data_IF_381666370526
#
_entry.id   IF_381666370526
#
_cell.length_a   1.000
_cell.length_b   1.000
_cell.length_c   1.000
_cell.angle_alpha   90.00
_cell.angle_beta   90.00
_cell.angle_gamma   90.00
#
_symmetry.space_group_name_H-M   'P 1'
#
loop_
_entity.id
_entity.type
_entity.pdbx_description
1 polymer ?
#
# COMPACT_ATOMS: atom_id res chain seq x y z
N UNK A 1 4.01 36.73 -21.04
CA UNK A 1 3.48 35.58 -21.85
C UNK A 1 3.68 34.42 -20.28
N UNK A 2 2.66 33.73 -20.20
CA UNK A 2 2.76 32.98 -19.05
C UNK A 2 2.82 31.48 -19.81
N UNK A 3 3.96 30.75 -20.00
CA UNK A 3 3.93 29.74 -20.60
C UNK A 3 3.77 28.33 -19.41
N UNK A 4 2.77 28.29 -19.58
CA UNK A 4 2.62 27.35 -17.92
C UNK A 4 2.80 25.97 -19.07
N UNK A 5 4.29 25.36 -18.19
CA UNK A 5 5.29 24.08 -17.84
C UNK A 5 3.96 22.92 -17.76
N UNK A 6 2.83 22.38 -18.46
CA UNK A 6 2.22 21.29 -17.92
C UNK A 6 3.28 20.12 -17.78
N UNK A 7 3.11 19.66 -16.83
CA UNK A 7 4.79 18.38 -16.44
C UNK A 7 4.32 17.47 -16.97
N UNK A 8 4.62 16.81 -18.38
CA UNK A 8 4.64 15.31 -18.60
C UNK A 8 4.46 14.27 -17.48
N UNK A 9 3.53 14.00 -17.04
CA UNK A 9 2.82 12.71 -16.26
C UNK A 9 3.34 11.64 -17.30
N UNK A 10 4.22 11.01 -16.86
CA UNK A 10 4.43 9.56 -17.63
C UNK A 10 3.29 8.62 -17.94
N UNK A 11 2.44 8.62 -18.97
CA UNK A 11 1.13 7.81 -18.64
C UNK A 11 1.57 6.45 -19.37
N UNK A 12 0.79 5.67 -18.13
CA UNK A 12 1.20 4.33 -18.05
C UNK A 12 0.50 3.64 -19.56
N UNK A 13 1.14 2.74 -20.14
CA UNK A 13 0.97 2.14 -21.61
C UNK A 13 -0.75 1.23 -21.45
N UNK A 14 -0.80 0.96 -20.73
CA UNK A 14 -2.13 0.30 -20.48
C UNK A 14 -3.46 1.19 -20.67
N UNK A 15 -4.29 0.55 -21.44
CA UNK A 15 -5.41 1.02 -22.05
C UNK A 15 -6.53 0.71 -21.16
N UNK A 16 -7.78 1.96 -20.47
CA UNK A 16 -8.62 1.38 -19.96
C UNK A 16 -9.46 0.44 -19.72
N UNK A 17 -9.90 0.06 -21.55
CA UNK A 17 -10.55 -0.96 -21.14
C UNK A 17 -9.95 -2.95 -21.02
N UNK A 18 -8.49 -2.77 -21.00
CA UNK A 18 -7.94 -4.13 -20.40
C UNK A 18 -7.76 -3.81 -18.83
N UNK A 19 -7.33 -2.14 -18.25
CA UNK A 19 -8.04 -2.34 -16.94
C UNK A 19 -9.17 -2.85 -16.34
N UNK A 20 -10.27 -2.47 -16.84
CA UNK A 20 -11.75 -2.40 -16.62
C UNK A 20 -11.77 -4.12 -16.66
N UNK A 21 -11.22 -5.25 -17.72
CA UNK A 21 -11.16 -6.67 -18.01
C UNK A 21 -10.32 -7.82 -17.04
N UNK A 22 -9.38 -6.84 -16.49
CA UNK A 22 -8.71 -7.12 -15.34
C UNK A 22 -9.22 -6.71 -13.72
N UNK A 23 -9.61 -6.30 -13.50
CA UNK A 23 -10.68 -5.92 -12.52
C UNK A 23 -12.20 -6.74 -12.30
N UNK A 24 -12.35 -7.32 -13.40
CA UNK A 24 -13.28 -8.33 -13.75
C UNK A 24 -14.52 -8.18 -12.88
N UNK A 25 -14.68 -7.19 -11.96
CA UNK A 25 -15.90 -6.84 -11.38
C UNK A 25 -16.53 -5.27 -11.51
N UNK A 26 -17.59 -4.89 -11.19
CA UNK A 26 -18.33 -3.43 -11.30
C UNK A 26 -17.84 -2.79 -9.75
N UNK A 27 -17.73 -3.56 -8.78
CA UNK A 27 -17.86 -3.26 -7.30
C UNK A 27 -16.63 -2.42 -6.70
N UNK A 28 -15.57 -2.70 -7.60
CA UNK A 28 -14.40 -2.16 -7.43
C UNK A 28 -13.46 -2.39 -6.00
N UNK A 29 -14.04 -3.45 -5.20
CA UNK A 29 -13.89 -3.34 -3.61
C UNK A 29 -12.11 -4.44 -3.75
N UNK A 30 -11.76 -5.24 -4.81
CA UNK A 30 -10.51 -5.80 -4.96
C UNK A 30 -10.04 -5.08 -6.41
N UNK A 31 -8.84 -4.85 -6.51
CA UNK A 31 -8.34 -3.99 -7.76
C UNK A 31 -7.33 -4.59 -7.67
N UNK A 32 -7.07 -5.44 -8.69
CA UNK A 32 -5.92 -5.86 -9.42
C UNK A 32 -4.79 -5.54 -10.61
N UNK A 33 -3.99 -4.82 -10.37
CA UNK A 33 -3.38 -3.98 -11.12
C UNK A 33 -1.62 -4.57 -11.14
N UNK A 34 -1.24 -5.95 -10.69
CA UNK A 34 0.39 -6.05 -10.97
C UNK A 34 0.85 -6.30 -12.08
N UNK A 35 2.03 -6.13 -12.59
CA UNK A 35 2.80 -6.14 -13.49
C UNK A 35 2.05 -5.51 -14.73
N UNK A 36 1.91 -4.27 -14.85
CA UNK A 36 1.29 -3.55 -15.51
C UNK A 36 2.48 -2.26 -16.07
N UNK A 37 3.85 -2.65 -15.53
CA UNK A 37 4.75 -1.31 -15.87
C UNK A 37 4.22 0.22 -15.17
N UNK A 38 3.27 -0.03 -14.19
CA UNK A 38 2.61 1.48 -13.61
C UNK A 38 3.81 2.55 -12.86
N UNK A 39 3.85 3.42 -13.25
CA UNK A 39 4.67 4.57 -12.69
C UNK A 39 3.48 5.75 -11.99
N UNK A 40 2.60 5.11 -12.17
CA UNK A 40 1.56 6.34 -11.56
C UNK A 40 0.15 5.23 -11.41
N UNK A 41 -0.53 5.34 -10.76
CA UNK A 41 -2.05 5.19 -10.69
C UNK A 41 -2.69 5.59 -12.04
N UNK A 42 -3.66 4.99 -12.74
CA UNK A 42 -4.67 4.84 -13.90
C UNK A 42 -5.64 6.21 -13.56
N UNK A 43 -6.15 6.88 -14.16
CA UNK A 43 -7.33 7.74 -13.78
C UNK A 43 -8.40 7.26 -13.48
N UNK A 44 -9.11 6.23 -13.48
CA UNK A 44 -9.90 5.23 -13.32
C UNK A 44 -10.09 4.69 -12.08
N UNK A 45 -8.74 4.39 -11.57
CA UNK A 45 -8.71 3.68 -10.11
C UNK A 45 -8.63 5.10 -9.37
N UNK A 46 -8.13 6.54 -9.74
CA UNK A 46 -8.41 7.48 -8.89
C UNK A 46 -9.81 7.92 -8.46
N UNK A 47 -10.69 8.04 -9.80
CA UNK A 47 -12.11 8.38 -10.06
C UNK A 47 -12.96 7.24 -9.21
N UNK A 48 -12.15 5.79 -8.93
CA UNK A 48 -13.32 5.25 -7.75
C UNK A 48 -12.60 4.71 -6.68
N UNK A 49 -11.70 5.83 -5.90
CA UNK A 49 -10.79 5.51 -5.09
C UNK A 49 -11.40 5.42 -3.75
N UNK A 50 -12.78 6.00 -3.82
CA UNK A 50 -13.46 5.70 -2.40
C UNK A 50 -14.44 4.14 -2.57
N UNK A 51 -14.34 3.39 -3.87
CA UNK A 51 -14.97 2.07 -3.42
C UNK A 51 -13.90 1.07 -3.41
N UNK A 52 -12.50 1.28 -3.45
CA UNK A 52 -11.76 -0.05 -3.24
C UNK A 52 -11.40 0.00 -1.74
N UNK A 53 -11.25 -0.98 -1.70
CA UNK A 53 -11.31 -1.88 -0.27
C UNK A 53 -9.81 -2.07 -0.21
N UNK A 54 -9.20 -3.21 -1.26
CA UNK A 54 -7.94 -4.18 -1.13
C UNK A 54 -7.42 -3.63 -2.98
N UNK A 55 -5.99 -3.51 -2.58
CA UNK A 55 -5.67 -2.46 -3.56
C UNK A 55 -4.22 -3.59 -4.10
N UNK A 56 -3.86 -3.99 -4.99
CA UNK A 56 -2.25 -5.11 -5.18
C UNK A 56 -1.65 -4.17 -6.65
N UNK A 57 -0.65 -4.22 -6.49
CA UNK A 57 0.12 -3.38 -7.36
C UNK A 57 1.63 -3.91 -7.19
N UNK A 58 1.28 -5.24 -7.39
CA UNK A 58 2.88 -5.64 -7.20
C UNK A 58 3.64 -5.44 -8.71
N UNK A 59 5.15 -5.58 -8.69
CA UNK A 59 5.82 -6.16 -9.74
C UNK A 59 4.97 -4.62 -10.80
N UNK A 60 5.14 -3.30 -10.41
CA UNK A 60 5.33 -2.13 -11.27
C UNK A 60 6.50 -1.22 -10.62
N UNK A 61 6.64 0.19 -11.35
CA UNK A 61 7.38 1.34 -11.30
C UNK A 61 7.36 2.08 -10.13
N UNK A 62 5.96 2.16 -9.08
CA UNK A 62 5.48 2.84 -8.21
C UNK A 62 7.02 3.40 -7.37
N UNK A 63 6.64 4.40 -6.82
CA UNK A 63 7.70 5.62 -6.00
C UNK A 63 6.81 5.57 -4.99
N UNK A 64 7.36 6.28 -4.00
CA UNK A 64 6.67 7.03 -2.82
C UNK A 64 5.70 7.75 -2.94
N UNK A 65 5.72 8.50 -3.73
CA UNK A 65 4.95 9.62 -3.98
C UNK A 65 3.58 9.21 -5.32
N UNK A 66 3.79 8.09 -5.52
CA UNK A 66 2.24 7.54 -6.12
C UNK A 66 1.00 8.25 -5.99
N UNK A 67 1.01 8.28 -4.36
CA UNK A 67 -0.34 9.03 -3.49
C UNK A 67 -0.45 10.17 -3.71
N UNK A 68 0.38 11.09 -4.48
CA UNK A 68 0.45 12.62 -4.15
C UNK A 68 -1.18 13.08 -3.97
N UNK A 69 -1.90 12.74 -5.47
CA UNK A 69 -2.82 13.04 -5.91
C UNK A 69 -3.95 12.10 -5.91
N UNK A 70 -3.90 11.53 -4.89
CA UNK A 70 -4.77 10.42 -4.64
C UNK A 70 -5.60 9.95 -2.98
N UNK A 71 -6.51 9.40 -2.74
CA UNK A 71 -7.44 9.25 -1.37
C UNK A 71 -7.80 7.95 -1.54
N UNK A 72 -7.60 7.37 -0.24
CA UNK A 72 -8.27 6.15 -0.70
C UNK A 72 -9.18 5.89 1.22
N UNK A 73 -9.75 6.43 1.07
CA UNK A 73 -10.78 6.17 2.35
C UNK A 73 -11.09 4.85 3.11
N UNK A 74 -11.17 4.09 1.80
CA UNK A 74 -11.67 2.99 2.56
C UNK A 74 -10.91 1.56 2.10
N UNK A 75 -9.67 1.93 2.01
CA UNK A 75 -8.43 0.86 1.72
C UNK A 75 -7.91 -0.10 3.39
N UNK A 76 -8.57 -0.99 3.15
CA UNK A 76 -8.43 -1.82 3.86
C UNK A 76 -6.60 -2.75 3.94
N UNK A 77 -6.56 -3.03 2.67
CA UNK A 77 -5.30 -3.73 2.03
C UNK A 77 -4.63 -3.16 0.75
N UNK A 78 -3.26 -2.86 1.01
CA UNK A 78 -2.24 -2.42 0.25
C UNK A 78 -1.14 -3.26 -0.05
N UNK A 79 -0.78 -3.88 -1.52
CA UNK A 79 -0.02 -4.64 -1.84
C UNK A 79 0.54 -3.97 -2.73
N UNK A 80 2.36 -3.56 -2.11
CA UNK A 80 3.15 -2.77 -3.54
C UNK A 80 4.74 -3.72 -3.24
N UNK A 81 4.32 -4.63 -3.75
CA UNK A 81 5.51 -5.91 -3.67
C UNK A 81 6.55 -5.02 -4.93
N UNK A 82 8.04 -5.46 -4.88
CA UNK A 82 8.94 -5.35 -5.98
C UNK A 82 8.07 -3.85 -7.03
N UNK A 83 8.12 -2.82 -6.04
CA UNK A 83 7.92 -1.30 -6.59
C UNK A 83 9.40 -0.84 -6.80
N UNK A 84 9.64 0.63 -6.65
CA UNK A 84 10.84 1.34 -6.37
C UNK A 84 10.86 2.65 -5.17
N UNK A 85 9.86 1.81 -4.49
CA UNK A 85 9.53 3.11 -3.05
C UNK A 85 11.09 2.98 -2.49
N UNK A 86 11.82 3.91 -2.23
CA UNK A 86 13.17 4.40 -1.69
C UNK A 86 12.77 4.72 -0.55
N UNK A 87 11.89 5.89 -0.31
CA UNK A 87 11.60 6.71 1.26
C UNK A 87 10.54 5.84 1.65
N UNK A 88 10.70 5.38 2.22
CA UNK A 88 9.74 4.65 3.53
C UNK A 88 9.20 5.70 4.14
N UNK A 89 10.07 6.63 4.81
CA UNK A 89 9.33 7.24 5.75
C UNK A 89 8.54 8.45 5.19
N UNK A 90 8.27 9.14 3.74
CA UNK A 90 7.86 9.75 3.07
C UNK A 90 6.36 9.12 2.46
N UNK A 91 6.71 8.12 2.18
CA UNK A 91 5.56 6.82 2.08
C UNK A 91 4.58 6.07 3.19
N UNK A 92 5.19 6.71 4.23
CA UNK A 92 4.42 6.07 5.47
C UNK A 92 3.04 7.73 5.84
N UNK A 93 3.89 8.41 5.60
CA UNK A 93 3.50 9.54 5.36
C UNK A 93 2.20 10.21 4.79
N UNK A 94 2.08 9.87 3.58
CA UNK A 94 1.37 9.79 2.43
C UNK A 94 0.52 8.77 2.73
N UNK A 95 0.54 7.86 2.98
CA UNK A 95 -0.32 6.74 3.13
C UNK A 95 -1.14 7.35 4.56
N UNK A 96 -0.59 7.38 5.92
CA UNK A 96 -1.14 7.75 7.34
C UNK A 96 -2.43 8.70 6.98
N UNK A 97 -2.44 9.69 6.23
CA UNK A 97 -3.57 10.12 5.79
C UNK A 97 -4.35 9.85 4.49
N UNK A 98 -3.72 9.09 3.37
CA UNK A 98 -4.74 9.27 2.30
C UNK A 98 -5.40 8.09 2.45
N UNK A 99 -4.83 6.96 2.81
CA UNK A 99 -5.65 5.44 3.65
C UNK A 99 -5.61 5.35 5.20
N UNK A 100 -6.73 5.88 6.02
CA UNK A 100 -7.06 6.00 7.14
C UNK A 100 -7.60 4.74 7.98
N UNK A 101 -8.03 3.91 6.59
CA UNK A 101 -8.40 2.53 7.45
C UNK A 101 -7.41 1.32 7.21
N UNK A 102 -6.37 1.56 6.59
CA UNK A 102 -5.32 0.12 6.51
C UNK A 102 -5.17 -0.44 7.41
N UNK A 103 -5.44 -1.66 6.91
CA UNK A 103 -4.94 -2.63 8.32
C UNK A 103 -3.91 -3.89 7.47
N UNK A 104 -3.62 -3.78 6.27
CA UNK A 104 -2.68 -4.62 5.55
C UNK A 104 -1.94 -4.04 4.94
N UNK A 105 -0.93 -4.07 5.19
CA UNK A 105 0.29 -3.35 4.03
C UNK A 105 1.52 -4.59 3.84
N UNK A 106 2.05 -4.42 2.53
CA UNK A 106 2.94 -5.43 1.42
C UNK A 106 3.86 -4.60 1.03
N UNK A 107 5.13 -4.39 1.63
CA UNK A 107 6.35 -3.62 1.04
C UNK A 107 7.71 -4.67 0.67
N UNK A 108 7.58 -6.03 0.32
CA UNK A 108 8.66 -6.96 -0.05
C UNK A 108 8.98 -6.29 -1.17
N UNK A 109 10.31 -6.54 -1.60
CA UNK A 109 11.17 -6.14 -2.34
C UNK A 109 11.63 -4.89 -3.28
N UNK A 110 10.76 -3.92 -1.80
CA UNK A 110 11.14 -2.35 -2.79
C UNK A 110 12.48 -1.95 -1.68
N UNK A 111 12.93 -1.13 -2.84
CA UNK A 111 15.08 -0.84 -2.49
C UNK A 111 15.11 -0.09 -1.27
N UNK A 112 13.58 0.36 -0.45
CA UNK A 112 13.70 1.35 0.70
C UNK A 112 13.39 0.25 1.92
N UNK A 113 12.39 -0.66 1.43
CA UNK A 113 12.39 -1.31 2.50
C UNK A 113 12.89 -2.88 2.54
N UNK A 114 13.57 -3.09 4.53
CA UNK A 114 14.52 -4.31 4.68
C UNK A 114 14.02 -5.28 3.63
N UNK A 115 14.76 -6.35 3.33
CA UNK A 115 14.19 -7.72 2.68
C UNK A 115 14.49 -8.77 3.74
N UNK A 116 12.75 -9.35 4.24
CA UNK A 116 12.58 -10.33 5.58
C UNK A 116 13.77 -11.57 5.37
N UNK A 117 14.48 -11.97 4.39
CA UNK A 117 15.08 -13.48 4.18
C UNK A 117 16.63 -12.89 3.88
N UNK A 118 16.41 -11.64 3.40
CA UNK A 118 17.82 -11.44 2.62
C UNK A 118 19.13 -10.07 3.33
N UNK A 119 18.07 -9.84 4.44
CA UNK A 119 18.68 -8.82 5.12
C UNK A 119 18.78 -10.07 6.50
N UNK A 120 20.05 -10.26 6.73
CA UNK A 120 20.49 -11.31 8.23
C UNK A 120 20.95 -10.14 9.20
N UNK A 121 19.58 -9.06 9.01
CA UNK A 121 19.35 -8.64 10.29
C UNK A 121 18.07 -8.42 10.48
N UNK A 122 17.29 -9.28 11.21
CA UNK A 122 15.70 -9.69 11.84
C UNK A 122 15.73 -8.20 12.66
N UNK A 123 16.69 -7.71 13.67
CA UNK A 123 16.50 -6.60 14.12
C UNK A 123 16.06 -5.16 13.59
N UNK A 124 16.50 -5.02 12.60
CA UNK A 124 16.32 -3.94 11.12
C UNK A 124 15.08 -4.15 11.00
N UNK A 125 14.94 -5.13 9.97
CA UNK A 125 12.95 -5.61 9.90
C UNK A 125 12.32 -5.35 11.00
N UNK A 126 12.36 -5.71 12.30
CA UNK A 126 11.83 -5.39 13.67
C UNK A 126 11.53 -3.64 13.69
N UNK A 127 12.42 -3.37 13.46
CA UNK A 127 13.01 -2.01 14.21
C UNK A 127 12.26 -0.83 12.77
N UNK A 128 12.16 -1.26 11.35
CA UNK A 128 11.21 -0.51 10.64
C UNK A 128 9.64 -1.15 10.77
N UNK A 129 9.18 -2.59 11.44
CA UNK A 129 7.54 -2.88 11.65
C UNK A 129 7.93 -1.97 12.43
N UNK A 130 8.21 -1.84 13.66
CA UNK A 130 7.78 -0.55 14.33
C UNK A 130 7.62 1.02 14.29
N UNK A 131 8.30 0.80 13.28
CA UNK A 131 8.76 2.87 12.42
C UNK A 131 6.97 2.76 11.67
N UNK A 132 6.46 1.65 11.17
CA UNK A 132 5.15 1.59 10.39
C UNK A 132 4.20 1.77 11.77
N UNK A 133 4.38 0.93 12.30
CA UNK A 133 3.00 0.95 13.68
C UNK A 133 2.92 2.16 14.29
N UNK A 134 4.05 3.33 14.41
CA UNK A 134 3.91 4.68 15.05
C UNK A 134 3.19 5.24 13.96
N UNK A 135 3.20 5.65 12.25
CA UNK A 135 2.60 6.28 11.94
C UNK A 135 1.44 5.27 11.33
N UNK A 136 0.90 4.13 11.40
CA UNK A 136 -0.31 3.67 10.87
C UNK A 136 -0.65 2.67 12.54
N UNK A 137 -1.38 3.85 13.15
CA UNK A 137 -1.18 2.84 13.96
C UNK A 137 -2.57 1.30 14.51
N UNK A 138 -3.19 1.75 13.42
CA UNK A 138 -4.43 0.71 13.23
C UNK A 138 -3.81 -0.42 12.27
N UNK A 139 -2.61 -0.22 11.44
CA UNK A 139 -2.14 -1.27 11.08
C UNK A 139 -2.20 -2.81 11.95
N UNK A 140 -2.53 -4.19 11.29
CA UNK A 140 -2.72 -4.96 12.11
C UNK A 140 -1.43 -5.91 11.31
N UNK A 141 -1.20 -5.86 9.91
CA UNK A 141 -0.40 -6.52 8.85
C UNK A 141 0.69 -5.86 8.18
N UNK A 142 1.93 -6.78 8.56
CA UNK A 142 3.10 -6.04 7.40
C UNK A 142 3.74 -7.05 6.71
N UNK A 143 3.72 -7.11 5.21
CA UNK A 143 4.19 -8.64 4.94
C UNK A 143 3.85 -9.68 5.42
N UNK A 144 1.86 -10.07 5.26
CA UNK A 144 1.68 -11.43 6.03
C UNK A 144 2.42 -11.57 7.67
N UNK A 145 3.51 -10.48 8.25
CA UNK A 145 3.49 -10.31 10.08
C UNK A 145 2.85 -9.85 10.47
N UNK A 146 2.01 -10.25 11.55
CA UNK A 146 0.84 -9.70 12.63
C UNK A 146 2.04 -8.62 13.16
N UNK A 147 1.21 -7.16 13.79
CA UNK A 147 1.95 -6.31 14.02
C UNK A 147 1.63 -6.46 15.65
N UNK A 148 3.22 -6.04 16.61
CA UNK A 148 2.96 -5.80 17.57
C UNK A 148 1.38 -5.07 18.19
N UNK A 149 0.36 -4.50 17.47
CA UNK A 149 -0.50 -3.78 18.04
C UNK A 149 -1.40 -4.79 17.81
N UNK A 150 -1.98 -6.03 17.07
CA UNK A 150 -2.49 -6.77 16.74
C UNK A 150 -2.38 -7.80 17.19
N UNK A 151 -1.54 -7.92 18.64
CA UNK A 151 -1.00 -9.27 18.99
C UNK A 151 -1.42 -8.95 20.35
N UNK A 152 -1.01 -7.96 20.53
CA UNK A 152 -1.62 -7.26 22.16
C UNK A 152 -3.33 -7.08 22.35
N UNK A 153 -4.03 -6.76 21.00
CA UNK A 153 -4.98 -6.93 21.16
C UNK A 153 -5.90 -8.80 21.15
N UNK A 154 -5.21 -9.45 20.36
CA UNK A 154 -5.58 -10.81 20.30
C UNK A 154 -5.06 -11.49 21.80
N UNK A 155 -4.40 -10.82 22.31
CA UNK A 155 -3.77 -11.29 24.09
C UNK A 155 -4.73 -10.96 25.17
N UNK A 156 -6.41 -10.06 24.41
CA UNK A 156 -7.13 -9.54 25.60
C UNK A 156 -8.34 -10.38 25.42
N UNK A 157 -8.06 -11.34 24.53
CA UNK A 157 -9.36 -12.64 25.25
C UNK A 157 -9.41 -12.91 26.64
N UNK A 158 -10.66 -12.34 27.46
CA UNK A 158 -10.51 -13.05 28.90
C UNK A 158 -10.65 -14.18 29.07
N UNK A 159 -9.45 -15.35 29.52
CA UNK A 159 -9.92 -16.37 29.66
C UNK A 159 -10.99 -16.23 30.58
N UNK A 160 -11.93 -17.52 29.94
CA UNK A 160 -13.11 -17.94 30.63
C UNK A 160 -12.47 -18.89 31.79
N UNK A 161 -12.43 -18.35 33.19
CA UNK A 161 -12.37 -18.93 34.32
C UNK A 161 -13.02 -19.70 34.47
N UNK A 162 -13.79 -20.93 33.70
CA UNK A 162 -14.77 -22.12 34.34
C UNK A 162 -14.97 -22.18 35.64
N UNK A 163 -15.48 -21.82 36.59
CA UNK A 163 -16.19 -22.12 37.78
C UNK A 163 -15.73 -23.16 38.47
#
# INVERSE_FOLDING_TARGET
MIHSACASRSHSTVSAPELLARIGCEDFKVVDLSDLNLYNLPDVILDKSDKIEHLILDENHLTEEFLEDACFPNLKSLSLNSNNIKNIRVFLQFISWKCPKLVFLSLIGNPGWPHPILCNNAKLYQNCVKTVCKFLPKLQFVDSIPTPNFQKSSNHIPECRIA
#
